data_IF_368328733870
#
_entry.id   IF_368328733870
#
_cell.length_a   1.000
_cell.length_b   1.000
_cell.length_c   1.000
_cell.angle_alpha   90.00
_cell.angle_beta   90.00
_cell.angle_gamma   90.00
#
_symmetry.space_group_name_H-M   'P 1'
#
loop_
_entity.id
_entity.type
_entity.pdbx_description
1 polymer ?
#
# COMPACT_ATOMS: atom_id res chain seq x y z
N UNK A 1 13.59 -3.77 -12.94
CA UNK A 1 12.84 -3.89 -11.89
C UNK A 1 12.13 -2.36 -11.43
N UNK A 2 10.69 -3.07 -10.69
CA UNK A 2 9.83 -1.87 -9.90
C UNK A 2 9.81 -3.10 -8.79
N UNK A 3 9.60 -1.96 -8.17
CA UNK A 3 8.94 -1.99 -6.25
C UNK A 3 8.33 -1.40 -6.44
N UNK A 4 6.98 -2.33 -5.54
CA UNK A 4 5.55 -2.19 -5.50
C UNK A 4 5.49 -2.39 -3.96
N UNK A 5 5.12 -1.31 -3.16
CA UNK A 5 4.87 -1.51 -1.92
C UNK A 5 3.10 -1.65 -1.51
N UNK A 6 3.11 -2.58 -0.41
CA UNK A 6 1.82 -2.57 0.29
C UNK A 6 2.01 -2.29 2.04
N UNK A 7 1.03 -1.98 1.90
CA UNK A 7 0.62 -1.54 2.91
C UNK A 7 -0.31 -2.46 3.98
N UNK A 8 -0.55 -2.51 5.14
CA UNK A 8 -0.89 -3.77 6.18
C UNK A 8 -2.65 -3.21 6.10
N UNK A 9 -3.32 -2.63 5.56
CA UNK A 9 -4.30 -2.22 5.19
C UNK A 9 -4.61 -2.65 3.68
N UNK A 10 -3.86 -2.83 2.67
CA UNK A 10 -4.37 -3.04 1.24
C UNK A 10 -4.35 -4.38 0.93
N UNK A 11 -4.23 -5.22 2.01
CA UNK A 11 -4.66 -6.73 2.06
C UNK A 11 -5.77 -7.48 1.06
N UNK A 12 -5.76 -6.99 -0.65
CA UNK A 12 -6.84 -7.35 -1.12
C UNK A 12 -6.15 -8.21 -2.02
N UNK A 13 -6.57 -9.57 -2.60
CA UNK A 13 -5.88 -10.61 -3.41
C UNK A 13 -6.67 -10.40 -4.75
N UNK A 14 -7.86 -9.72 -4.41
CA UNK A 14 -8.43 -9.46 -6.10
C UNK A 14 -7.47 -8.39 -6.87
N UNK A 15 -6.90 -7.26 -6.63
CA UNK A 15 -6.11 -5.97 -6.92
C UNK A 15 -5.86 -6.78 -8.00
N UNK A 16 -5.89 -5.63 -8.84
CA UNK A 16 -5.43 -6.12 -10.46
C UNK A 16 -3.57 -5.84 -10.67
N UNK A 17 -2.91 -5.45 -9.66
CA UNK A 17 -1.14 -5.63 -9.71
C UNK A 17 -1.07 -7.03 -9.68
N UNK A 18 -1.86 -8.08 -8.90
CA UNK A 18 -1.93 -9.75 -8.86
C UNK A 18 -2.01 -10.92 -9.65
N UNK A 19 -2.89 -9.99 -10.60
CA UNK A 19 -3.30 -10.59 -11.90
C UNK A 19 -2.49 -11.20 -12.92
N UNK A 20 -0.84 -10.79 -12.95
CA UNK A 20 -0.61 -11.40 -14.17
C UNK A 20 1.33 -11.33 -12.67
N UNK A 21 1.84 -12.61 -12.81
CA UNK A 21 3.65 -12.95 -12.49
C UNK A 21 3.80 -12.01 -13.40
N UNK A 22 4.85 -11.27 -12.53
CA UNK A 22 6.20 -10.48 -13.06
C UNK A 22 7.06 -10.38 -12.62
N UNK A 23 8.65 -10.91 -13.18
CA UNK A 23 9.21 -11.47 -12.43
C UNK A 23 10.55 -9.94 -12.41
N UNK A 24 10.14 -8.95 -13.05
CA UNK A 24 11.32 -7.60 -12.73
C UNK A 24 9.99 -6.91 -11.81
N UNK A 25 9.22 -7.33 -11.07
CA UNK A 25 8.22 -6.77 -9.92
C UNK A 25 8.69 -7.18 -8.60
N UNK A 26 9.01 -6.85 -7.74
CA UNK A 26 8.89 -6.70 -5.85
C UNK A 26 8.19 -6.36 -5.33
N UNK A 27 7.13 -7.25 -4.66
CA UNK A 27 6.42 -6.44 -3.95
C UNK A 27 6.91 -6.31 -2.32
N UNK A 28 6.94 -5.43 -2.02
CA UNK A 28 7.44 -5.41 -0.61
C UNK A 28 6.17 -4.84 0.39
N UNK A 29 6.32 -5.56 1.71
CA UNK A 29 5.34 -5.85 2.45
C UNK A 29 6.43 -5.97 3.95
N UNK A 30 6.16 -4.87 4.41
CA UNK A 30 7.42 -4.59 6.08
C UNK A 30 6.00 -4.10 7.39
N UNK A 31 6.71 -5.40 8.27
CA UNK A 31 6.12 -4.91 9.62
C UNK A 31 7.08 -3.61 10.19
N UNK A 32 6.28 -2.68 10.71
CA UNK A 32 7.12 -0.78 10.78
C UNK A 32 6.38 -0.90 12.67
N UNK A 33 7.64 -0.60 13.19
CA UNK A 33 7.41 0.16 14.97
C UNK A 33 6.69 1.58 14.72
N UNK A 34 6.95 2.12 13.60
CA UNK A 34 6.13 3.58 13.78
C UNK A 34 4.32 3.61 13.40
N UNK A 35 3.70 2.69 13.05
CA UNK A 35 2.76 1.69 12.91
C UNK A 35 2.07 1.61 14.71
N UNK A 36 3.03 1.44 15.32
CA UNK A 36 2.62 0.97 16.49
C UNK A 36 2.69 1.93 17.86
N UNK A 37 3.85 2.56 17.40
CA UNK A 37 3.89 3.70 18.50
C UNK A 37 2.98 4.95 18.14
N UNK A 38 2.14 5.27 16.79
CA UNK A 38 1.32 6.72 16.86
C UNK A 38 0.49 6.46 18.02
N UNK A 39 -0.39 5.02 18.44
CA UNK A 39 -1.37 5.69 19.29
C UNK A 39 -1.28 4.34 20.05
N UNK A 40 -2.15 3.89 21.53
CA UNK A 40 -1.58 2.80 22.09
C UNK A 40 -2.94 1.41 21.20
N UNK A 41 -2.22 0.55 20.49
CA UNK A 41 -3.33 0.02 20.36
C UNK A 41 -3.56 -1.11 20.63
N UNK A 42 -4.74 -1.77 21.30
CA UNK A 42 -4.98 -3.27 21.50
C UNK A 42 -3.65 -4.46 20.87
N UNK A 43 -3.26 -4.66 21.64
CA UNK A 43 -1.96 -6.13 21.32
C UNK A 43 -2.88 -7.09 20.02
N UNK A 44 -4.19 -7.48 20.49
CA UNK A 44 -4.67 -8.41 20.08
C UNK A 44 -5.07 -7.83 18.41
N UNK A 45 -5.01 -6.78 18.31
CA UNK A 45 -5.14 -5.70 16.97
C UNK A 45 -3.70 -5.68 16.21
N UNK A 46 -2.84 -5.54 16.65
CA UNK A 46 -1.65 -5.53 16.19
C UNK A 46 -1.05 -7.07 15.71
N UNK A 47 -1.34 -8.02 16.37
CA UNK A 47 -0.63 -9.29 16.04
C UNK A 47 -1.61 -9.75 15.25
N UNK A 48 -3.23 -9.39 15.06
CA UNK A 48 -3.57 -9.88 14.06
C UNK A 48 -3.58 -9.48 12.44
N UNK A 49 -2.92 -8.10 12.54
CA UNK A 49 -2.12 -7.49 11.70
C UNK A 49 -1.20 -7.57 10.87
N UNK A 50 -0.20 -8.25 11.76
CA UNK A 50 1.07 -8.80 11.33
C UNK A 50 0.61 -10.27 10.92
N UNK A 51 0.09 -11.01 11.49
CA UNK A 51 -0.52 -12.40 11.30
C UNK A 51 -1.29 -12.03 9.88
N UNK A 52 -1.61 -11.09 9.40
CA UNK A 52 -2.46 -11.18 8.36
C UNK A 52 -1.78 -10.75 7.12
N UNK A 53 -0.59 -9.76 7.14
CA UNK A 53 -0.36 -8.80 6.32
C UNK A 53 1.49 -10.53 5.81
N UNK A 54 1.80 -11.16 7.07
CA UNK A 54 2.31 -12.63 6.77
C UNK A 54 1.93 -13.39 5.96
N UNK A 55 0.65 -13.24 6.24
CA UNK A 55 -0.28 -14.63 5.56
C UNK A 55 -0.46 -14.22 3.86
N UNK A 56 -0.66 -13.25 3.23
CA UNK A 56 -1.02 -12.22 2.44
C UNK A 56 0.28 -12.14 1.87
N UNK A 57 1.46 -12.27 2.41
CA UNK A 57 3.05 -12.55 1.86
C UNK A 57 3.02 -13.85 1.15
N UNK A 58 2.81 -14.65 1.89
CA UNK A 58 2.95 -16.21 1.74
C UNK A 58 2.20 -16.72 0.81
N UNK A 59 0.58 -16.23 0.56
CA UNK A 59 -0.45 -16.44 -0.24
C UNK A 59 0.67 -15.89 -1.39
N UNK A 60 0.95 -14.53 -1.93
CA UNK A 60 1.63 -14.12 -3.06
C UNK A 60 2.88 -14.55 -3.50
N UNK A 61 3.62 -15.02 -2.49
CA UNK A 61 4.52 -16.15 -2.83
C UNK A 61 4.53 -17.11 -3.64
N UNK A 62 3.02 -18.21 -2.59
CA UNK A 62 2.72 -19.44 -3.94
C UNK A 62 2.17 -19.28 -5.09
N UNK A 63 1.70 -17.88 -4.98
CA UNK A 63 1.52 -17.82 -6.55
C UNK A 63 2.23 -17.44 -7.79
N UNK A 64 3.75 -17.58 -7.28
CA UNK A 64 4.34 -17.20 -8.42
C UNK A 64 4.66 -15.65 -8.33
N UNK A 65 4.61 -15.16 -7.18
CA UNK A 65 4.74 -13.51 -7.32
C UNK A 65 6.47 -13.41 -6.20
N UNK A 66 6.80 -12.35 -6.64
CA UNK A 66 8.21 -12.17 -6.22
C UNK A 66 7.67 -11.24 -4.64
N UNK A 67 7.99 -11.52 -3.82
CA UNK A 67 7.40 -11.26 -2.53
C UNK A 67 8.72 -11.03 -1.47
N UNK A 68 9.07 -9.39 -1.03
CA UNK A 68 9.59 -9.35 0.18
C UNK A 68 9.06 -8.78 1.37
N UNK A 69 9.12 -9.53 1.94
CA UNK A 69 8.21 -9.87 3.82
C UNK A 69 9.74 -9.33 4.66
N UNK A 70 9.39 -8.09 5.44
CA UNK A 70 10.59 -7.74 6.27
C UNK A 70 9.78 -7.52 7.55
N UNK A 71 10.16 -8.66 8.54
CA UNK A 71 9.53 -8.42 10.13
C UNK A 71 9.62 -7.05 10.82
N UNK A 72 9.37 -7.06 11.82
CA UNK A 72 9.34 -6.06 12.78
C UNK A 72 11.20 -6.21 13.30
N UNK A 73 11.54 -7.57 13.60
CA UNK A 73 12.82 -7.22 14.19
C UNK A 73 13.90 -6.73 12.52
N UNK A 74 13.91 -7.21 11.39
CA UNK A 74 14.19 -7.09 10.32
C UNK A 74 14.22 -5.77 9.60
N UNK A 75 13.13 -4.76 10.04
CA UNK A 75 12.96 -3.45 9.76
C UNK A 75 13.17 -2.09 11.33
N UNK A 76 14.01 -3.13 11.86
CA UNK A 76 14.12 -2.12 13.57
C UNK A 76 15.48 -1.36 13.45
N UNK A 77 16.00 -1.66 12.46
CA UNK A 77 17.27 -0.77 11.98
C UNK A 77 16.92 0.49 11.03
N UNK A 78 15.95 0.21 10.59
CA UNK A 78 15.46 1.56 9.99
C UNK A 78 15.15 2.54 10.74
N UNK A 79 15.01 3.90 10.92
CA UNK A 79 14.47 5.06 11.14
C UNK A 79 13.19 4.93 10.68
N UNK A 80 12.17 4.68 9.96
CA UNK A 80 10.94 5.36 9.16
C UNK A 80 11.17 4.09 7.93
N UNK A 81 9.54 4.18 7.28
CA UNK A 81 9.26 3.49 6.14
C UNK A 81 10.56 4.05 5.06
N UNK A 82 10.60 5.77 4.62
CA UNK A 82 11.30 6.08 4.05
C UNK A 82 13.03 5.86 3.87
N UNK A 83 13.61 5.29 4.99
CA UNK A 83 14.66 4.97 5.53
C UNK A 83 14.85 3.17 4.51
N UNK A 84 13.62 2.96 4.62
CA UNK A 84 13.28 1.51 4.49
C UNK A 84 13.42 1.17 2.73
N UNK A 85 12.47 2.26 2.68
CA UNK A 85 12.46 2.37 0.92
C UNK A 85 13.54 2.55 0.09
N UNK A 86 14.32 3.57 0.83
CA UNK A 86 15.60 4.03 0.11
C UNK A 86 16.72 2.61 0.14
N UNK A 87 16.81 1.57 1.43
CA UNK A 87 17.34 1.09 1.52
C UNK A 87 17.23 -0.46 0.15
N UNK A 88 16.01 -0.60 0.31
CA UNK A 88 15.58 -1.57 -0.76
C UNK A 88 15.43 -1.02 -2.35
N UNK A 89 15.25 -0.27 -2.51
CA UNK A 89 15.39 0.56 -3.14
C UNK A 89 16.98 0.40 -4.39
N UNK A 90 18.10 0.84 -3.30
CA UNK A 90 19.43 0.41 -3.27
C UNK A 90 19.93 -0.99 -3.55
N UNK A 91 19.43 -2.00 -2.77
CA UNK A 91 19.79 -3.31 -2.83
C UNK A 91 19.14 -4.18 -4.17
N UNK A 92 18.15 -3.62 -4.50
CA UNK A 92 17.78 -4.43 -5.49
C UNK A 92 17.46 -3.55 -6.91
N UNK A 93 18.33 -2.48 -7.26
CA UNK A 93 18.61 -1.37 -8.03
C UNK A 93 17.70 -1.52 -8.59
N UNK A 94 16.45 -1.12 -8.61
CA UNK A 94 15.23 -0.21 -8.15
C UNK A 94 15.44 0.22 -9.34
N UNK A 95 14.46 0.89 -10.92
CA UNK A 95 14.12 2.34 -11.16
C UNK A 95 12.87 2.54 -11.45
N UNK A 96 11.73 1.51 -11.10
CA UNK A 96 10.34 1.91 -10.64
C UNK A 96 9.96 1.78 -9.57
N UNK A 97 9.51 2.95 -8.85
CA UNK A 97 8.60 2.83 -7.74
C UNK A 97 7.57 2.90 -7.51
N UNK A 98 6.46 2.04 -7.19
CA UNK A 98 4.84 2.07 -7.44
C UNK A 98 4.27 1.94 -5.83
N UNK A 99 3.23 2.25 -5.99
CA UNK A 99 2.47 2.17 -4.10
C UNK A 99 1.31 2.38 -4.49
N UNK A 100 0.30 1.83 -3.56
CA UNK A 100 -1.68 1.84 -3.68
C UNK A 100 -1.55 3.10 -2.13
N UNK A 101 -2.25 3.89 -2.88
CA UNK A 101 -2.59 5.01 -2.19
C UNK A 101 -3.57 4.73 -0.91
N UNK A 102 -2.42 5.45 0.31
CA UNK A 102 -2.59 5.26 1.40
C UNK A 102 -3.96 5.90 2.16
N UNK A 103 -4.48 4.99 3.32
CA UNK A 103 -6.13 5.40 3.21
C UNK A 103 -5.79 6.46 4.82
N UNK A 104 -4.23 6.72 5.26
CA UNK A 104 -4.12 7.90 6.22
C UNK A 104 -3.29 8.80 5.47
N UNK A 105 -3.87 9.95 6.05
CA UNK A 105 -3.65 11.43 5.25
C UNK A 105 -1.85 11.94 5.81
N UNK A 106 -1.46 11.14 6.85
CA UNK A 106 -0.36 11.24 7.44
C UNK A 106 1.13 10.24 6.55
N UNK A 107 0.56 9.19 6.61
CA UNK A 107 1.12 8.37 5.11
C UNK A 107 1.50 8.52 3.66
N UNK A 108 0.08 9.40 3.32
CA UNK A 108 -0.35 9.78 1.73
C UNK A 108 1.46 11.13 1.95
N UNK A 109 1.01 12.10 3.02
CA UNK A 109 2.16 13.23 3.22
C UNK A 109 3.68 12.66 3.39
N UNK A 110 3.95 11.28 3.73
CA UNK A 110 4.96 10.91 3.79
C UNK A 110 5.66 10.78 2.63
N UNK A 111 4.52 9.39 1.81
CA UNK A 111 4.77 9.39 0.36
C UNK A 111 5.30 9.63 -0.54
N UNK A 112 4.03 11.12 -0.46
CA UNK A 112 4.48 12.49 -1.12
C UNK A 112 6.10 12.61 -1.36
N UNK A 113 6.58 13.01 0.05
CA UNK A 113 7.73 13.92 0.45
C UNK A 113 8.64 12.66 -0.46
N UNK A 114 8.74 11.40 0.15
CA UNK A 114 9.45 10.51 -0.26
C UNK A 114 9.58 10.46 -2.02
N UNK A 115 8.90 10.45 -2.38
CA UNK A 115 8.34 10.71 -4.02
C UNK A 115 9.17 11.60 -4.65
N UNK A 116 9.03 12.80 -3.98
CA UNK A 116 10.04 14.05 -4.00
C UNK A 116 11.49 14.05 -4.53
N UNK A 117 12.06 13.10 -3.07
CA UNK A 117 13.76 12.58 -2.70
C UNK A 117 13.93 12.08 -4.02
N UNK A 118 13.24 11.06 -4.52
CA UNK A 118 13.33 10.49 -5.63
C UNK A 118 13.11 9.91 -6.63
N UNK A 119 12.24 10.93 -7.48
CA UNK A 119 11.69 11.39 -8.71
C UNK A 119 12.69 11.65 -9.67
N UNK A 120 13.78 11.87 -9.59
CA UNK A 120 15.02 11.93 -10.75
C UNK A 120 16.00 11.05 -10.79
N UNK A 121 15.42 10.14 -9.83
CA UNK A 121 16.33 8.68 -10.55
C UNK A 121 15.27 7.52 -10.74
N UNK A 122 14.00 8.05 -10.35
CA UNK A 122 12.72 6.49 -10.53
C UNK A 122 12.11 7.11 -11.16
N UNK A 123 11.02 5.93 -11.53
CA UNK A 123 9.60 6.64 -12.45
C UNK A 123 8.81 5.84 -11.22
N UNK A 124 7.98 6.98 -10.42
CA UNK A 124 7.27 6.75 -9.86
C UNK A 124 5.78 6.84 -9.55
N UNK A 125 4.73 5.90 -9.28
CA UNK A 125 3.24 5.78 -9.91
C UNK A 125 2.37 5.20 -8.63
N UNK A 126 1.75 6.23 -8.13
CA UNK A 126 0.58 6.09 -7.56
C UNK A 126 -0.74 4.93 -8.35
N UNK A 127 -1.21 4.19 -7.94
CA UNK A 127 -2.66 3.62 -7.95
C UNK A 127 -3.18 3.25 -7.04
N UNK A 128 -5.19 3.23 -7.20
CA UNK A 128 -5.91 3.08 -6.37
C UNK A 128 -5.81 1.82 -5.82
N UNK A 129 -6.25 1.83 -4.63
CA UNK A 129 -6.27 0.15 -3.65
C UNK A 129 -7.62 -0.64 -4.29
N UNK A 130 -7.95 0.27 -4.99
CA UNK A 130 -9.23 -1.07 -5.70
C UNK A 130 -10.44 -1.33 -4.59
N UNK A 131 -10.42 -1.07 -3.52
CA UNK A 131 -11.23 -1.52 -2.34
C UNK A 131 -12.67 -0.42 -2.25
N UNK A 132 -12.54 1.09 -2.72
CA UNK A 132 -13.80 1.72 -2.89
C UNK A 132 -14.41 1.63 -4.36
N UNK A 133 -16.01 1.52 -3.91
CA UNK A 133 -16.53 1.85 -5.36
C UNK A 133 -16.58 3.07 -6.29
N UNK A 134 -15.28 4.26 -5.61
CA UNK A 134 -15.64 5.42 -6.07
C UNK A 134 -14.31 5.56 -6.26
N UNK A 135 -13.92 6.55 -7.16
CA UNK A 135 -12.58 7.16 -7.37
C UNK A 135 -12.34 7.93 -5.69
N UNK A 136 -11.75 8.59 -5.44
CA UNK A 136 -11.11 9.54 -4.50
C UNK A 136 -12.07 10.81 -4.57
N UNK A 137 -12.09 11.23 -5.51
CA UNK A 137 -12.38 12.39 -5.75
C UNK A 137 -13.83 12.64 -5.73
N UNK A 138 -14.85 11.50 -5.73
CA UNK A 138 -15.78 11.45 -6.36
C UNK A 138 -17.00 12.38 -5.53
N UNK A 139 -16.61 12.54 -4.11
CA UNK A 139 -17.56 13.44 -3.30
C UNK A 139 -17.60 15.02 -4.30
N UNK A 140 -16.28 15.05 -4.70
CA UNK A 140 -16.34 16.87 -5.12
C UNK A 140 -17.63 16.53 -6.00
N UNK A 141 -18.27 15.99 -6.66
CA UNK A 141 -18.90 15.96 -7.49
C UNK A 141 -20.55 15.53 -7.01
N UNK A 142 -20.70 15.65 -5.31
CA UNK A 142 -22.08 15.19 -5.06
C UNK A 142 -22.65 16.54 -4.45
N UNK A 143 -23.89 16.61 -4.95
CA UNK A 143 -24.78 17.88 -4.39
C UNK A 143 -25.06 17.88 -2.95
N UNK A 144 -24.60 19.15 -1.99
CA UNK A 144 -24.30 18.98 -0.62
C UNK A 144 -24.60 18.44 0.33
N UNK A 145 -23.28 17.37 -0.03
CA UNK A 145 -22.39 16.15 0.64
C UNK A 145 -23.80 15.38 1.61
N UNK A 146 -24.36 15.35 1.01
CA UNK A 146 -25.80 14.34 1.35
C UNK A 146 -25.87 12.35 1.10
N UNK A 147 -25.05 11.82 2.25
CA UNK A 147 -25.17 10.36 1.83
C UNK A 147 -26.44 9.83 0.80
N UNK A 148 -27.57 10.38 0.90
CA UNK A 148 -28.63 9.40 0.16
C UNK A 148 -28.13 9.99 -0.79
N UNK A 149 -27.78 11.45 -1.69
CA UNK A 149 -27.18 11.21 -3.37
C UNK A 149 -25.84 10.27 -3.42
N UNK A 150 -24.83 10.13 -2.56
CA UNK A 150 -23.78 9.41 -2.80
C UNK A 150 -24.34 7.86 -2.97
N UNK A 151 -25.20 7.21 -2.32
CA UNK A 151 -25.66 5.96 -2.64
C UNK A 151 -26.29 6.09 -3.06
N UNK A 152 -27.78 6.96 -4.05
CA UNK A 152 -28.59 6.76 -5.06
C UNK A 152 -27.32 6.58 -6.39
N UNK A 153 -26.64 7.51 -6.35
CA UNK A 153 -25.51 7.59 -7.42
C UNK A 153 -24.43 6.11 -7.46
N UNK A 154 -24.21 5.41 -6.92
CA UNK A 154 -23.30 4.55 -6.30
C UNK A 154 -23.93 3.31 -6.98
N UNK A 155 -25.43 3.71 -6.35
CA UNK A 155 -26.37 1.83 -6.65
C UNK A 155 -26.42 2.35 -8.44
N UNK A 156 -26.81 3.45 -8.99
CA UNK A 156 -26.86 3.61 -10.48
C UNK A 156 -26.01 3.06 -11.34
N UNK A 157 -24.53 3.16 -11.11
CA UNK A 157 -23.04 3.08 -11.92
C UNK A 157 -22.70 1.45 -11.70
N UNK A 158 -23.65 0.38 -10.83
CA UNK A 158 -23.35 -0.61 -11.18
C UNK A 158 -25.07 -1.88 -11.79
N UNK A 159 -25.55 -0.87 -12.32
CA UNK A 159 -26.47 -1.83 -13.61
C UNK A 159 -25.81 -2.52 -14.18
N UNK A 160 -25.38 -3.54 -14.26
CA UNK A 160 -24.94 -4.47 -15.32
C UNK A 160 -25.91 -4.61 -16.15
#
# INVERSE_FOLDING_TARGET
MELRLILGDQLNAAHSWFKQVDPEVIYLIAELRQETDYVVHHLQKVCAFFLAMQRFAEALQQAGHRVEYLTLDQTRDHADLTALLHHCIQQYSITRFSYQLPDEYRLDQQLVRFCDTVKDRLTVKAVDTEHFITPRDAWQHLPNHRMEFFIANSASSKRF
#
